data_IF_113264653179
#
_entry.id   IF_113264653179
#
_cell.length_a   1.000
_cell.length_b   1.000
_cell.length_c   1.000
_cell.angle_alpha   90.00
_cell.angle_beta   90.00
_cell.angle_gamma   90.00
#
_symmetry.space_group_name_H-M   'P 1'
#
loop_
_entity.id
_entity.type
_entity.pdbx_description
1 polymer ?
#
# COMPACT_ATOMS: atom_id res chain seq x y z
N UNK A 1 -21.44 -21.25 -13.98
CA UNK A 1 -22.34 -20.01 -13.50
C UNK A 1 -20.99 -18.82 -13.57
N UNK A 2 -20.85 -18.04 -13.80
CA UNK A 2 -19.48 -17.27 -13.21
C UNK A 2 -20.02 -16.41 -12.06
N UNK A 3 -19.68 -16.78 -10.70
CA UNK A 3 -19.75 -16.18 -9.54
C UNK A 3 -19.75 -14.74 -9.70
N UNK A 4 -21.06 -14.12 -9.52
CA UNK A 4 -21.32 -12.45 -8.94
C UNK A 4 -19.94 -11.81 -8.58
N UNK A 5 -19.62 -10.76 -9.18
CA UNK A 5 -18.59 -10.33 -9.20
C UNK A 5 -18.55 -9.98 -7.63
N UNK A 6 -17.82 -10.02 -6.54
CA UNK A 6 -18.60 -10.18 -5.09
C UNK A 6 -18.07 -8.25 -4.48
N UNK A 7 -18.67 -7.43 -4.23
CA UNK A 7 -18.82 -6.24 -3.56
C UNK A 7 -17.43 -6.09 -2.92
N UNK A 8 -16.94 -4.63 -3.19
CA UNK A 8 -15.14 -4.76 -2.84
C UNK A 8 -15.41 -3.46 -1.70
N UNK A 9 -14.42 -4.09 -0.87
CA UNK A 9 -14.22 -3.42 0.41
C UNK A 9 -13.24 -2.59 0.29
N UNK A 10 -13.12 -1.11 0.61
CA UNK A 10 -12.17 0.12 0.63
C UNK A 10 -11.75 -0.22 2.20
N UNK A 11 -10.64 0.56 2.44
CA UNK A 11 -10.22 0.73 4.01
C UNK A 11 -10.59 2.19 4.06
N UNK A 12 -10.63 2.86 5.41
CA UNK A 12 -11.15 4.48 5.41
C UNK A 12 -10.44 5.28 4.60
N UNK A 13 -9.19 5.20 4.51
CA UNK A 13 -8.26 5.75 3.04
C UNK A 13 -8.70 5.69 1.78
N UNK A 14 -9.64 5.06 1.26
CA UNK A 14 -10.53 4.55 0.18
C UNK A 14 -9.25 3.57 -0.65
N UNK A 15 -8.30 2.84 0.35
CA UNK A 15 -7.40 1.90 -0.71
C UNK A 15 -8.54 0.18 -0.58
N UNK A 16 -8.13 -0.07 -1.60
CA UNK A 16 -8.91 -1.77 -2.31
C UNK A 16 -8.06 -2.73 -0.98
N UNK A 17 -8.98 -2.94 -0.07
CA UNK A 17 -8.83 -4.28 0.75
C UNK A 17 -9.42 -5.85 0.12
N UNK A 18 -10.37 -6.13 -0.22
CA UNK A 18 -10.62 -7.29 -0.60
C UNK A 18 -12.04 -7.35 -0.78
N UNK A 19 -12.60 -8.86 -1.64
CA UNK A 19 -14.03 -8.54 -2.05
C UNK A 19 -14.74 -9.64 -0.80
N UNK A 20 -15.88 -9.22 -0.57
CA UNK A 20 -16.73 -9.90 0.10
C UNK A 20 -17.86 -10.08 -1.00
N UNK A 21 -18.89 -11.49 -0.31
CA UNK A 21 -19.88 -11.57 -0.61
C UNK A 21 -21.26 -10.83 -0.52
N UNK A 22 -22.32 -10.43 -1.22
CA UNK A 22 -23.16 -8.98 -0.90
C UNK A 22 -23.63 -9.20 0.14
N UNK A 23 -24.04 -10.66 1.19
CA UNK A 23 -25.02 -11.06 2.13
C UNK A 23 -23.98 -10.25 3.64
N UNK A 24 -22.06 -10.58 2.82
CA UNK A 24 -21.07 -9.87 4.03
C UNK A 24 -21.45 -8.63 4.09
N UNK A 25 -21.84 -7.46 2.56
CA UNK A 25 -21.51 -6.82 2.80
C UNK A 25 -23.12 -5.54 3.41
N UNK A 26 -24.08 -6.52 3.49
CA UNK A 26 -25.40 -5.83 4.19
C UNK A 26 -24.86 -5.48 5.58
N UNK A 27 -24.36 -7.26 6.32
CA UNK A 27 -24.35 -7.47 7.42
C UNK A 27 -23.06 -6.40 8.05
N UNK A 28 -22.16 -5.79 6.73
CA UNK A 28 -21.57 -4.62 7.28
C UNK A 28 -22.15 -3.11 7.49
N UNK A 29 -23.19 -3.05 6.35
CA UNK A 29 -23.78 -1.83 6.76
C UNK A 29 -24.89 -1.79 7.62
N UNK A 30 -25.78 -3.01 7.96
CA UNK A 30 -26.24 -3.02 9.30
C UNK A 30 -25.37 -2.68 10.48
N UNK A 31 -24.33 -3.42 10.56
CA UNK A 31 -23.15 -3.00 11.76
C UNK A 31 -22.90 -1.88 11.90
N UNK A 32 -23.45 -1.11 10.96
CA UNK A 32 -22.49 0.92 11.05
C UNK A 32 -20.75 0.69 10.77
N UNK A 33 -20.07 -0.34 10.43
CA UNK A 33 -18.54 -0.78 10.49
C UNK A 33 -18.43 -0.39 9.23
N UNK A 34 -19.12 -0.25 7.81
CA UNK A 34 -19.19 0.31 6.51
C UNK A 34 -19.90 0.96 6.11
N UNK A 35 -19.49 1.93 5.10
CA UNK A 35 -20.97 3.16 4.71
C UNK A 35 -20.73 2.58 2.69
N UNK A 36 -21.94 2.62 2.41
CA UNK A 36 -21.69 2.38 0.63
C UNK A 36 -21.11 3.96 0.14
N UNK A 37 -20.37 2.81 -0.74
CA UNK A 37 -19.32 4.02 -1.77
C UNK A 37 -19.68 3.74 -2.81
N UNK A 38 -19.91 2.88 -3.34
CA UNK A 38 -20.77 2.72 -4.78
C UNK A 38 -22.09 1.75 -4.62
N UNK A 39 -23.18 2.07 -5.69
CA UNK A 39 -24.17 1.42 -5.74
C UNK A 39 -24.39 1.37 -7.20
N UNK A 40 -25.29 -0.12 -6.87
CA UNK A 40 -26.21 -0.16 -8.58
C UNK A 40 -27.54 0.56 -8.39
N UNK A 41 -27.89 0.15 -9.10
CA UNK A 41 -29.92 0.34 -9.47
C UNK A 41 -30.64 -0.27 -8.33
N UNK A 42 -31.30 0.13 -7.59
CA UNK A 42 -32.29 -0.96 -6.98
C UNK A 42 -31.83 -0.98 -5.40
N UNK A 43 -32.58 -1.31 -4.49
CA UNK A 43 -32.21 -1.78 -3.23
C UNK A 43 -32.41 -3.36 -2.47
N UNK A 44 -31.63 -3.17 -1.42
CA UNK A 44 -31.87 -4.84 -0.31
C UNK A 44 -32.90 -3.96 0.71
N UNK A 45 -34.34 -4.32 1.16
CA UNK A 45 -34.55 -3.10 2.34
C UNK A 45 -34.01 -2.07 2.03
N UNK A 46 -33.81 -1.30 3.40
CA UNK A 46 -33.92 -0.22 3.94
C UNK A 46 -32.30 0.57 2.77
N UNK A 47 -31.63 -0.84 2.17
CA UNK A 47 -29.94 0.18 2.06
C UNK A 47 -30.03 -0.76 0.70
N UNK A 48 -29.45 0.54 0.08
CA UNK A 48 -28.51 0.68 -1.81
C UNK A 48 -28.66 -0.98 -2.00
N UNK A 49 -28.14 -1.31 -3.17
CA UNK A 49 -27.33 -2.31 -3.52
C UNK A 49 -25.91 -2.24 -3.64
N UNK A 50 -24.81 -2.60 -2.41
CA UNK A 50 -23.64 -2.08 -2.44
C UNK A 50 -23.06 -2.61 -3.83
N UNK A 51 -21.96 -2.01 -4.71
CA UNK A 51 -20.87 -2.50 -5.39
C UNK A 51 -19.90 -2.44 -4.67
N UNK A 52 -19.35 -1.15 -4.34
CA UNK A 52 -18.41 -0.92 -2.92
C UNK A 52 -18.85 -0.32 -1.87
N UNK A 53 -18.11 -1.02 -1.06
CA UNK A 53 -18.47 0.21 0.80
C UNK A 53 -17.14 0.08 1.39
N UNK A 54 -17.03 1.19 2.30
CA UNK A 54 -15.80 1.94 2.60
C UNK A 54 -16.33 1.92 4.36
N UNK A 55 -15.00 0.80 4.96
CA UNK A 55 -15.10 0.98 6.34
C UNK A 55 -15.16 2.36 6.59
N UNK A 56 -15.71 2.42 8.27
CA UNK A 56 -15.53 3.95 9.14
C UNK A 56 -14.44 3.65 9.69
N UNK A 57 -13.67 3.17 10.08
CA UNK A 57 -12.30 3.15 10.70
C UNK A 57 -10.91 2.33 9.60
N UNK A 58 -9.98 3.02 9.88
CA UNK A 58 -8.64 2.27 8.91
C UNK A 58 -8.29 1.32 9.87
N UNK A 59 -8.60 0.10 9.20
CA UNK A 59 -8.10 -0.78 9.56
C UNK A 59 -6.43 -1.36 9.11
N UNK A 60 -5.80 -1.88 9.94
CA UNK A 60 -4.19 -2.44 9.70
C UNK A 60 -4.21 -3.94 9.33
N UNK A 61 -4.32 -4.10 8.00
CA UNK A 61 -4.25 -5.74 8.22
C UNK A 61 -3.18 -6.56 8.44
N UNK A 62 -2.90 -6.36 9.60
CA UNK A 62 -1.48 -7.06 9.95
C UNK A 62 -1.49 -8.91 10.05
N UNK A 63 -3.03 -9.31 9.36
CA UNK A 63 -2.83 -10.50 9.46
C UNK A 63 -2.96 -10.64 7.85
N UNK A 64 -3.08 -10.00 6.89
CA UNK A 64 -3.29 -9.98 5.53
C UNK A 64 -1.50 -10.21 5.08
N UNK A 65 -0.59 -9.72 5.48
CA UNK A 65 0.45 -9.34 5.65
C UNK A 65 1.56 -10.12 6.40
N UNK A 66 1.02 -11.14 7.73
CA UNK A 66 1.35 -11.82 8.55
C UNK A 66 2.48 -13.10 7.97
N UNK A 67 1.96 -13.72 6.89
CA UNK A 67 2.53 -14.68 6.20
C UNK A 67 3.60 -14.65 5.62
N UNK A 68 3.90 -13.11 5.59
CA UNK A 68 5.20 -12.30 4.59
C UNK A 68 6.59 -12.31 5.12
N UNK A 69 6.49 -12.26 6.99
CA UNK A 69 7.96 -11.69 7.88
C UNK A 69 7.49 -10.24 7.35
N UNK A 70 6.88 -9.44 6.47
CA UNK A 70 7.01 -8.26 6.12
C UNK A 70 5.46 -7.03 6.69
N UNK A 71 5.37 -6.11 6.76
CA UNK A 71 3.94 -5.72 6.85
C UNK A 71 3.82 -4.55 6.12
N UNK A 72 3.13 -3.65 6.36
CA UNK A 72 2.70 -2.37 5.26
C UNK A 72 3.67 -1.34 5.00
N UNK A 73 4.45 -1.30 4.28
CA UNK A 73 5.52 -0.12 4.07
C UNK A 73 5.40 0.69 5.07
N UNK A 74 6.69 0.63 5.64
CA UNK A 74 7.50 1.64 7.04
C UNK A 74 9.16 1.85 6.43
N UNK A 75 9.43 2.98 7.34
CA UNK A 75 11.08 2.92 7.48
C UNK A 75 11.50 1.62 8.12
N UNK A 76 11.36 0.94 9.17
CA UNK A 76 11.96 -0.29 9.91
C UNK A 76 11.72 -1.41 8.71
N UNK A 77 10.53 -1.30 8.06
CA UNK A 77 10.65 -2.34 6.72
C UNK A 77 11.27 -2.34 5.34
N UNK A 78 11.58 -1.10 4.96
CA UNK A 78 12.41 -1.12 4.57
C UNK A 78 13.80 -1.01 4.72
N UNK A 79 14.20 -0.69 5.51
CA UNK A 79 15.73 -0.72 6.29
C UNK A 79 15.86 -2.25 6.53
N UNK A 80 14.82 -3.14 7.05
CA UNK A 80 15.07 -4.68 7.08
C UNK A 80 15.17 -5.18 5.81
N UNK A 81 14.32 -4.68 4.89
CA UNK A 81 14.78 -5.25 3.42
C UNK A 81 15.88 -5.19 2.71
N UNK A 82 16.57 -4.07 2.67
CA UNK A 82 17.52 -3.30 1.70
C UNK A 82 19.10 -3.66 2.28
N UNK A 83 18.93 -3.51 3.81
CA UNK A 83 20.07 -3.75 5.10
C UNK A 83 21.47 -2.80 5.34
N UNK A 84 21.62 -2.29 3.77
CA UNK A 84 22.51 -0.76 3.19
C UNK A 84 21.74 0.30 3.06
N UNK A 85 22.51 1.10 2.85
CA UNK A 85 22.48 2.26 1.71
C UNK A 85 22.53 1.92 0.31
N UNK A 86 21.60 2.16 -0.07
CA UNK A 86 21.25 1.58 -2.00
C UNK A 86 22.43 2.32 -2.74
N UNK A 87 22.86 3.70 -2.28
CA UNK A 87 23.51 4.55 -2.89
C UNK A 87 25.17 4.38 -2.39
N UNK A 88 25.79 3.68 -1.51
CA UNK A 88 27.14 3.97 -0.88
C UNK A 88 27.07 2.73 -0.20
N UNK A 89 26.36 1.65 -0.36
CA UNK A 89 26.34 0.10 0.68
C UNK A 89 26.99 0.68 2.36
N UNK A 90 26.82 1.97 2.97
CA UNK A 90 26.96 2.17 4.26
C UNK A 90 25.43 1.62 5.15
N UNK A 91 25.80 2.43 5.79
CA UNK A 91 24.69 2.18 6.86
C UNK A 91 23.55 2.93 6.76
N UNK A 92 22.29 2.40 6.78
CA UNK A 92 21.00 2.92 6.26
C UNK A 92 20.62 4.22 7.50
N UNK A 93 20.64 5.29 7.52
CA UNK A 93 19.85 5.54 8.52
C UNK A 93 18.64 6.68 8.50
N UNK A 94 17.90 6.64 6.89
CA UNK A 94 17.02 7.72 6.36
C UNK A 94 16.44 6.52 5.45
N UNK A 95 15.15 7.21 4.43
CA UNK A 95 14.70 6.08 3.81
C UNK A 95 14.88 7.35 2.40
N UNK A 96 14.64 7.08 1.37
CA UNK A 96 14.66 8.18 0.33
C UNK A 96 13.69 7.41 -0.48
N UNK A 97 12.99 8.69 -1.73
CA UNK A 97 12.11 8.13 -2.52
C UNK A 97 13.51 8.08 -4.12
N UNK A 98 12.88 6.83 -4.48
CA UNK A 98 13.50 6.62 -5.96
C UNK A 98 13.10 7.69 -6.93
N UNK A 99 11.84 7.91 -6.86
CA UNK A 99 10.88 9.09 -7.83
C UNK A 99 10.62 10.05 -6.38
N UNK A 100 11.52 11.07 -6.82
CA UNK A 100 10.90 12.30 -5.29
C UNK A 100 9.37 12.37 -4.96
N UNK A 101 9.23 12.53 -3.51
CA UNK A 101 7.90 12.95 -2.94
C UNK A 101 7.32 14.20 -4.12
N UNK A 102 8.35 15.25 -3.45
CA UNK A 102 7.87 16.26 -4.36
C UNK A 102 7.82 16.37 -5.86
N UNK A 103 7.88 15.33 -6.33
CA UNK A 103 7.47 14.78 -7.85
C UNK A 103 6.26 14.19 -7.97
N UNK A 104 5.92 14.20 -7.02
CA UNK A 104 4.82 12.60 -7.51
C UNK A 104 5.09 11.26 -6.99
N UNK A 105 5.94 11.14 -6.74
CA UNK A 105 6.56 9.67 -6.11
C UNK A 105 5.84 9.11 -4.88
N UNK A 106 5.42 7.88 -5.25
CA UNK A 106 4.37 7.21 -4.04
C UNK A 106 5.48 6.33 -2.96
N UNK A 107 4.99 6.70 -1.53
CA UNK A 107 5.68 6.36 -0.16
C UNK A 107 4.86 4.62 -0.64
N UNK A 108 5.88 3.66 -1.25
CA UNK A 108 5.54 2.23 -1.43
C UNK A 108 6.79 1.61 -1.29
N UNK A 109 7.25 0.22 -1.25
CA UNK A 109 8.01 -1.22 -1.39
C UNK A 109 8.67 -0.65 -2.57
N UNK A 110 7.79 -0.38 -4.02
CA UNK A 110 8.39 -0.18 -5.54
C UNK A 110 9.39 1.37 -5.43
N UNK A 111 9.23 2.23 -4.55
CA UNK A 111 9.86 3.49 -4.31
C UNK A 111 10.40 3.59 -3.87
N UNK A 112 11.04 3.35 -2.40
CA UNK A 112 11.15 4.02 -1.32
C UNK A 112 12.76 2.45 -1.00
N UNK A 113 13.65 3.03 -0.54
CA UNK A 113 14.92 2.59 -0.14
C UNK A 113 15.70 2.87 0.83
N UNK A 114 16.58 2.13 1.75
CA UNK A 114 17.31 2.70 2.65
C UNK A 114 18.48 3.41 2.15
N UNK A 115 18.67 4.91 2.67
CA UNK A 115 19.78 5.85 2.56
C UNK A 115 20.74 6.10 3.48
N UNK A 116 21.71 6.54 4.14
CA UNK A 116 22.41 7.09 4.56
C UNK A 116 21.94 8.58 4.82
N UNK A 117 22.58 9.36 5.81
CA UNK A 117 21.54 11.15 5.34
C UNK A 117 22.64 11.85 4.36
N UNK A 118 24.05 11.33 4.23
CA UNK A 118 24.92 12.36 3.10
C UNK A 118 23.99 11.60 1.81
N UNK A 119 23.96 10.45 1.01
CA UNK A 119 23.12 10.52 0.11
C UNK A 119 21.63 10.68 -0.50
N UNK A 120 21.09 10.73 0.60
CA UNK A 120 20.01 11.44 0.54
C UNK A 120 19.89 12.94 0.41
N UNK A 121 20.90 13.31 1.42
CA UNK A 121 21.42 14.63 1.24
C UNK A 121 21.50 14.90 -0.36
N UNK A 122 22.36 14.64 -0.86
CA UNK A 122 23.24 14.53 -2.11
C UNK A 122 21.84 14.28 -3.48
N UNK A 123 21.12 13.56 -3.26
CA UNK A 123 20.10 12.79 -4.39
C UNK A 123 19.32 14.18 -4.18
N UNK A 124 18.96 14.49 -2.78
CA UNK A 124 17.75 15.28 -2.67
C UNK A 124 16.46 15.61 -3.44
N UNK A 125 15.75 16.16 -4.24
CA UNK A 125 14.68 16.02 -5.21
C UNK A 125 14.49 15.61 -6.70
N UNK A 126 15.86 14.89 -6.66
CA UNK A 126 16.46 14.26 -8.11
C UNK A 126 16.20 13.12 -8.21
N UNK A 127 15.96 12.36 -9.53
CA UNK A 127 16.14 10.70 -9.71
C UNK A 127 17.52 10.29 -9.60
N UNK A 128 17.76 9.22 -8.87
CA UNK A 128 18.99 8.81 -9.02
C UNK A 128 19.51 8.75 -10.40
N UNK A 129 19.20 8.48 -11.28
CA UNK A 129 19.74 9.23 -12.72
C UNK A 129 20.28 10.55 -13.39
N UNK A 130 19.21 11.82 -12.44
CA UNK A 130 19.22 13.22 -12.67
C UNK A 130 20.39 13.27 -11.54
N UNK A 131 21.00 12.68 -10.48
CA UNK A 131 21.23 13.38 -9.30
C UNK A 131 23.37 12.62 -9.91
N UNK A 132 23.83 11.96 -10.83
CA UNK A 132 24.42 10.60 -11.00
C UNK A 132 24.62 9.74 -9.67
N UNK A 133 23.51 9.27 -9.10
CA UNK A 133 23.72 8.21 -8.11
C UNK A 133 23.07 7.20 -8.34
N UNK A 134 23.69 6.37 -9.30
CA UNK A 134 23.08 4.79 -9.41
C UNK A 134 22.99 4.19 -8.16
N UNK A 135 21.26 2.97 -8.21
CA UNK A 135 21.30 2.29 -7.06
C UNK A 135 22.51 0.73 -7.31
N UNK A 136 23.47 0.36 -6.20
CA UNK A 136 24.06 -0.64 -5.93
C UNK A 136 23.36 -1.94 -6.05
N UNK A 137 22.04 -2.09 -6.08
CA UNK A 137 21.07 -3.23 -6.16
C UNK A 137 20.25 -2.87 -7.17
N UNK A 138 19.19 -4.07 -7.48
CA UNK A 138 18.45 -4.17 -8.19
C UNK A 138 16.99 -3.53 -8.00
N UNK A 139 16.12 -2.88 -8.78
CA UNK A 139 15.08 -1.99 -8.70
C UNK A 139 14.40 -2.43 -7.68
N UNK A 140 13.61 -1.39 -6.43
CA UNK A 140 12.87 -1.74 -5.26
C UNK A 140 11.89 -2.67 -5.69
N UNK A 141 11.58 -3.81 -4.37
CA UNK A 141 10.85 -4.42 -4.73
C UNK A 141 10.01 -4.59 -3.40
N UNK A 142 8.56 -5.56 -3.74
CA UNK A 142 8.02 -5.58 -2.88
C UNK A 142 7.73 -6.55 -2.13
N UNK A 143 8.34 -6.87 -0.77
CA UNK A 143 8.34 -8.38 -0.67
C UNK A 143 7.25 -9.03 0.20
N UNK A 144 5.96 -8.26 0.20
CA UNK A 144 4.91 -8.44 0.84
C UNK A 144 4.22 -9.00 -0.41
N UNK A 145 4.35 -8.91 -1.77
CA UNK A 145 4.15 -8.89 -2.91
C UNK A 145 3.39 -10.73 -3.14
N UNK A 146 2.38 -11.45 -3.43
CA UNK A 146 2.45 -13.02 -3.40
C UNK A 146 2.78 -13.31 -5.23
N UNK A 147 3.65 -13.85 -5.09
CA UNK A 147 4.30 -14.42 -6.35
C UNK A 147 2.92 -15.23 -6.75
N UNK A 148 2.08 -14.71 -7.79
CA UNK A 148 1.49 -16.29 -8.36
C UNK A 148 1.77 -17.30 -9.10
#
# INVERSE_FOLDING_TARGET
MAAAPGVLVLNAGLEPLHRVDFKHAIRMLVREVAVVHEAAAGSFGPYPRPLVVRLVRYVQMGWAYARTGYGPVSKAGIKRRDKVCAYCGGPPETIDHVHPKSRGGASSWLNQVAACRPCNGAKADRTPQEAGMPLLYATPYDPTARTR
#
